data_IF_705039052280
#
_entry.id   IF_705039052280
#
_cell.length_a   1.000
_cell.length_b   1.000
_cell.length_c   1.000
_cell.angle_alpha   90.00
_cell.angle_beta   90.00
_cell.angle_gamma   90.00
#
_symmetry.space_group_name_H-M   'P 1'
#
loop_
_entity.id
_entity.type
_entity.pdbx_description
1 polymer ?
#
# COMPACT_ATOMS: atom_id res chain seq x y z
N UNK A 1 -5.06 -13.27 -10.35
CA UNK A 1 -3.29 -13.08 -10.19
C UNK A 1 -2.91 -13.60 -8.56
N UNK A 2 -1.91 -14.03 -8.42
CA UNK A 2 -1.87 -14.36 -7.22
C UNK A 2 -1.07 -13.41 -6.03
N UNK A 3 -2.30 -12.44 -5.64
CA UNK A 3 -1.39 -11.46 -4.84
C UNK A 3 -0.32 -11.68 -3.24
N UNK A 4 0.81 -12.55 -3.86
CA UNK A 4 1.40 -13.12 -2.63
C UNK A 4 2.28 -12.08 -1.92
N UNK A 5 2.23 -11.62 -0.65
CA UNK A 5 3.03 -10.89 0.07
C UNK A 5 4.86 -11.46 0.05
N UNK A 6 5.92 -10.64 -0.19
CA UNK A 6 7.44 -10.76 -0.49
C UNK A 6 7.69 -11.53 0.93
N UNK A 7 8.29 -12.30 1.00
CA UNK A 7 8.57 -12.75 2.95
C UNK A 7 10.61 -13.22 2.54
N UNK A 8 11.15 -12.74 3.62
CA UNK A 8 12.41 -12.62 3.27
C UNK A 8 13.05 -14.43 3.60
N UNK A 9 13.82 -14.56 2.26
CA UNK A 9 14.29 -16.57 2.16
C UNK A 9 14.66 -16.77 3.65
N UNK A 10 15.68 -16.31 4.45
CA UNK A 10 15.62 -16.97 5.51
C UNK A 10 15.03 -16.98 6.64
N UNK A 11 14.08 -16.02 6.85
CA UNK A 11 13.06 -16.05 8.17
C UNK A 11 11.76 -16.40 7.93
N UNK A 12 11.22 -16.66 6.23
CA UNK A 12 9.92 -16.65 5.90
C UNK A 12 9.18 -15.83 6.40
N UNK A 13 9.64 -14.43 7.69
CA UNK A 13 8.35 -13.52 7.58
C UNK A 13 8.56 -12.96 6.60
N UNK A 14 6.88 -12.14 6.68
CA UNK A 14 6.46 -11.02 5.70
C UNK A 14 7.43 -10.23 6.04
N UNK A 15 7.68 -9.57 4.30
CA UNK A 15 8.50 -8.27 3.88
C UNK A 15 7.41 -7.23 4.48
N UNK A 16 6.96 -6.27 4.99
CA UNK A 16 6.23 -5.32 5.20
C UNK A 16 7.02 -3.89 4.39
N UNK A 17 6.31 -3.10 3.04
CA UNK A 17 7.17 -2.12 2.68
C UNK A 17 6.78 -1.34 4.19
N UNK A 18 7.66 -0.57 4.42
CA UNK A 18 7.58 0.56 5.45
C UNK A 18 6.30 1.83 5.32
N UNK A 19 4.76 0.93 5.56
CA UNK A 19 3.73 1.83 5.38
C UNK A 19 3.88 2.51 6.48
N UNK A 20 5.01 3.75 6.37
CA UNK A 20 3.97 5.21 7.71
C UNK A 20 2.60 5.63 7.21
N UNK A 21 1.82 5.62 8.47
CA UNK A 21 0.86 6.06 8.07
C UNK A 21 1.23 7.47 8.13
N UNK A 22 0.42 7.63 6.79
CA UNK A 22 0.07 9.17 6.33
C UNK A 22 1.19 10.02 6.58
N UNK A 23 2.09 10.25 6.25
CA UNK A 23 3.10 11.14 6.26
C UNK A 23 3.29 11.81 4.81
N UNK A 24 2.74 12.80 4.42
CA UNK A 24 2.92 13.36 3.26
C UNK A 24 4.23 13.40 2.37
N UNK A 25 5.02 13.14 2.94
CA UNK A 25 6.35 13.39 2.08
C UNK A 25 7.09 12.29 1.66
N UNK A 26 6.80 10.72 2.11
CA UNK A 26 7.49 9.51 2.05
C UNK A 26 7.05 8.86 1.11
N UNK A 27 6.20 8.46 0.43
CA UNK A 27 5.18 8.06 -0.40
C UNK A 27 5.85 7.57 -1.24
N UNK A 28 6.69 8.79 -1.88
CA UNK A 28 7.37 8.18 -3.46
C UNK A 28 8.72 7.37 -2.92
N UNK A 29 9.38 7.58 -1.86
CA UNK A 29 10.79 6.24 -2.41
C UNK A 29 10.85 5.55 -0.76
N UNK A 30 9.85 5.52 0.09
CA UNK A 30 10.41 4.11 1.22
C UNK A 30 11.25 3.59 0.95
N UNK A 31 12.70 3.37 0.72
CA UNK A 31 13.89 2.42 0.55
C UNK A 31 13.45 1.52 0.84
N UNK A 32 13.34 0.21 0.51
CA UNK A 32 13.31 -1.20 1.26
C UNK A 32 14.29 -0.99 1.65
N UNK A 33 14.50 -1.23 3.13
CA UNK A 33 15.96 -1.62 4.44
C UNK A 33 16.34 -2.66 3.00
N UNK A 34 17.90 -2.80 2.67
CA UNK A 34 18.46 -4.02 1.89
C UNK A 34 18.66 -5.07 3.23
N UNK A 35 18.60 -5.13 4.41
CA UNK A 35 17.80 -5.80 5.65
C UNK A 35 16.41 -6.66 6.21
N UNK A 36 16.52 -7.56 6.19
CA UNK A 36 15.18 -7.84 6.76
C UNK A 36 15.45 -7.29 8.30
N UNK A 37 14.12 -6.69 8.83
CA UNK A 37 13.92 -5.90 10.18
C UNK A 37 13.18 -7.03 10.85
N UNK A 38 13.87 -8.24 10.86
CA UNK A 38 13.59 -9.47 11.95
C UNK A 38 14.33 -10.12 12.05
N UNK A 39 15.47 -10.38 11.20
CA UNK A 39 16.64 -11.53 11.17
C UNK A 39 17.99 -10.82 11.18
N UNK A 40 17.69 -9.16 10.60
CA UNK A 40 18.96 -8.48 10.04
C UNK A 40 19.69 -9.22 8.47
N UNK A 41 19.32 -9.95 8.20
CA UNK A 41 19.75 -10.58 7.00
C UNK A 41 19.59 -9.82 5.70
N UNK A 42 20.67 -9.78 4.84
CA UNK A 42 20.41 -9.33 3.83
C UNK A 42 18.99 -9.96 2.56
N UNK A 43 18.55 -8.95 2.18
CA UNK A 43 17.56 -9.56 1.32
C UNK A 43 17.47 -9.33 -0.27
N UNK A 44 18.20 -10.45 -0.95
CA UNK A 44 17.89 -10.35 -2.39
C UNK A 44 16.79 -9.14 -3.06
N UNK A 45 17.77 -8.31 -3.60
CA UNK A 45 17.60 -7.45 -4.89
C UNK A 45 15.73 -7.64 -5.86
N UNK A 46 15.64 -8.72 -6.02
CA UNK A 46 14.14 -9.17 -6.52
C UNK A 46 13.39 -9.25 -5.52
N UNK A 47 13.52 -9.40 -4.18
CA UNK A 47 12.79 -9.85 -2.76
C UNK A 47 12.42 -8.30 -2.24
N UNK A 48 13.33 -7.57 -2.95
CA UNK A 48 13.05 -6.08 -2.57
C UNK A 48 12.09 -5.15 -3.73
N UNK A 49 12.41 -5.79 -5.02
CA UNK A 49 11.97 -5.14 -6.27
C UNK A 49 10.37 -5.41 -5.92
N UNK A 50 9.75 -6.83 -5.90
CA UNK A 50 8.93 -7.37 -5.90
C UNK A 50 8.02 -6.48 -4.05
N UNK A 51 8.44 -6.28 -3.29
CA UNK A 51 8.06 -5.63 -2.38
C UNK A 51 7.49 -4.35 -2.65
N UNK A 52 8.24 -3.78 -3.31
CA UNK A 52 8.20 -2.41 -3.49
C UNK A 52 6.85 -2.07 -4.30
N UNK A 53 7.23 -3.03 -5.35
CA UNK A 53 5.84 -3.29 -6.14
C UNK A 53 4.34 -3.39 -5.97
N UNK A 54 4.55 -4.31 -4.68
CA UNK A 54 3.45 -4.98 -4.04
C UNK A 54 2.98 -3.66 -3.12
N UNK A 55 3.90 -2.89 -2.46
CA UNK A 55 3.38 -1.46 -2.36
C UNK A 55 3.01 -0.46 -2.87
N UNK A 56 3.47 -0.03 -4.38
CA UNK A 56 2.66 0.67 -5.01
C UNK A 56 1.31 0.45 -5.36
N UNK A 57 1.19 -1.16 -5.63
CA UNK A 57 -0.09 -1.36 -5.70
C UNK A 57 -1.37 -1.43 -4.73
N UNK A 58 -0.22 -1.69 -3.46
CA UNK A 58 -1.77 -1.58 -2.19
C UNK A 58 -2.35 -0.17 -2.38
N UNK A 59 -1.33 0.68 -2.64
CA UNK A 59 -1.20 2.09 -2.84
C UNK A 59 -2.61 2.79 -3.50
N UNK A 60 -2.55 2.65 -4.57
CA UNK A 60 -3.46 2.08 -6.08
C UNK A 60 -4.50 1.75 -5.62
N UNK A 61 -4.51 0.85 -5.58
CA UNK A 61 -5.94 0.28 -4.51
C UNK A 61 -6.40 1.28 -3.26
N UNK A 62 -5.63 1.64 -2.50
CA UNK A 62 -6.03 2.44 -1.63
C UNK A 62 -6.73 4.07 -1.81
N UNK A 63 -5.55 4.21 -2.75
CA UNK A 63 -6.51 5.38 -3.82
C UNK A 63 -7.95 5.77 -4.67
N UNK A 64 -7.71 4.18 -5.21
CA UNK A 64 -9.34 4.23 -5.66
C UNK A 64 -10.23 3.49 -4.93
N UNK A 65 -9.80 2.64 -4.04
CA UNK A 65 -11.03 2.61 -2.68
C UNK A 65 -11.83 3.96 -1.76
N UNK A 66 -10.54 4.65 -1.86
CA UNK A 66 -10.68 6.38 -1.03
C UNK A 66 -11.47 6.95 -2.18
N UNK A 67 -10.90 7.53 -3.70
CA UNK A 67 -11.96 8.11 -4.24
C UNK A 67 -13.57 7.72 -4.49
N UNK A 68 -13.74 6.52 -4.77
CA UNK A 68 -14.95 5.72 -4.81
C UNK A 68 -15.62 5.86 -3.70
N UNK A 69 -15.39 6.29 -2.20
CA UNK A 69 -15.86 6.10 -1.08
C UNK A 69 -16.29 7.72 -1.55
N UNK A 70 -15.02 8.61 -1.73
CA UNK A 70 -15.89 9.85 -1.74
C UNK A 70 -16.85 10.42 -2.77
N UNK A 71 -16.62 9.83 -4.12
CA UNK A 71 -17.71 10.04 -5.61
C UNK A 71 -19.08 9.54 -4.12
N UNK A 72 -19.02 8.57 -4.03
CA UNK A 72 -20.41 8.14 -3.09
C UNK A 72 -21.29 9.28 -2.22
N UNK A 73 -20.16 9.72 -1.29
CA UNK A 73 -20.32 10.42 -0.28
C UNK A 73 -21.16 11.62 -0.98
N UNK A 74 -20.46 12.17 -1.97
CA UNK A 74 -20.81 13.29 -2.68
C UNK A 74 -22.11 13.18 -3.33
N UNK A 75 -22.52 12.22 -3.76
CA UNK A 75 -23.59 11.61 -4.77
C UNK A 75 -24.82 11.51 -3.44
N UNK A 76 -24.80 10.96 -2.41
CA UNK A 76 -25.93 10.88 -1.21
C UNK A 76 -26.25 12.22 -0.87
N UNK A 77 -25.01 13.37 -0.57
CA UNK A 77 -25.02 14.61 0.08
C UNK A 77 -26.25 15.74 -1.30
N UNK A 78 -25.86 14.83 -2.15
CA UNK A 78 -26.68 15.92 -3.29
C UNK A 78 -27.87 15.27 -3.45
N UNK A 79 -28.50 14.40 -3.55
CA UNK A 79 -29.52 13.42 -2.96
C UNK A 79 -30.55 14.22 -2.02
N UNK A 80 -29.29 14.13 -1.04
CA UNK A 80 -30.58 15.02 0.14
C UNK A 80 -31.00 16.17 0.02
N UNK A 81 -29.70 17.08 -0.24
CA UNK A 81 -29.84 18.51 -0.57
C UNK A 81 -31.36 18.96 -1.45
N UNK A 82 -31.26 17.82 -2.59
CA UNK A 82 -32.39 18.16 -3.44
C UNK A 82 -33.42 17.27 -3.54
N UNK A 83 -34.48 17.43 -2.55
CA UNK A 83 -35.27 16.26 -2.15
C UNK A 83 -36.79 17.05 -3.33
N UNK A 84 -36.76 17.43 -4.33
CA UNK A 84 -37.16 18.07 -5.28
C UNK A 84 -38.11 17.06 -6.47
N UNK A 85 -37.28 15.94 -6.58
CA UNK A 85 -37.75 14.75 -7.46
C UNK A 85 -38.54 13.82 -6.43
#
# INVERSE_FOLDING_TARGET
MNFKRPRCENCNRKLYPKSRPWSSSDYLLGDISPHCPECGKEISREIRDKAENYGAKIFLIQCCCGISFIISLILIIISISNPLF
#
